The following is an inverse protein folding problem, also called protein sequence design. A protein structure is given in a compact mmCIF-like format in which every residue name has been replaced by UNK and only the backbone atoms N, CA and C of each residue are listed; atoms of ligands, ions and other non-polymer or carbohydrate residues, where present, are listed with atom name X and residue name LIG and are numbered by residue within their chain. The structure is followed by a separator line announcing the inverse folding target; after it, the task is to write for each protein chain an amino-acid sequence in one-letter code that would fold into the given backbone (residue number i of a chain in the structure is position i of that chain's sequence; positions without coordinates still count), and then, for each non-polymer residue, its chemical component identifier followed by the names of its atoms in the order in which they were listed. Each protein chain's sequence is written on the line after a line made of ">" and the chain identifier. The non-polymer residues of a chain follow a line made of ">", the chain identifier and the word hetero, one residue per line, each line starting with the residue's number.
data_IF_884729893403
#
_entry.id   IF_884729893403
#
_cell.length_a   1.000
_cell.length_b   1.000
_cell.length_c   1.000
_cell.angle_alpha   90.00
_cell.angle_beta   90.00
_cell.angle_gamma   90.00
#
_symmetry.space_group_name_H-M   'P 1'
#
loop_
_entity.id
_entity.type
_entity.pdbx_description
1 polymer ?
#
# COMPACT_ATOMS: atom_id res chain seq x y z
N UNK A 1 3.90 1.88 2.57
CA UNK A 1 5.35 1.71 2.59
C UNK A 1 5.75 2.32 4.00
N UNK A 2 6.08 3.57 3.59
CA UNK A 2 7.20 4.69 4.86
C UNK A 2 7.06 4.31 6.04
N UNK A 3 6.31 4.17 7.07
CA UNK A 3 6.11 3.57 8.33
C UNK A 3 6.28 2.50 8.84
N UNK A 4 6.29 1.57 8.28
CA UNK A 4 6.84 0.07 8.70
C UNK A 4 7.82 -0.63 7.86
N UNK A 5 8.44 -0.56 6.63
CA UNK A 5 8.66 -0.79 6.42
C UNK A 5 10.40 -0.90 7.15
N UNK A 6 11.76 -1.95 7.19
CA UNK A 6 12.58 -1.96 7.51
C UNK A 6 13.79 -1.34 6.86
N UNK A 7 13.38 -0.65 5.40
CA UNK A 7 14.25 -0.20 4.98
C UNK A 7 15.65 -0.55 4.46
N UNK A 8 14.95 -1.73 3.67
CA UNK A 8 16.56 -2.67 3.38
C UNK A 8 17.20 -1.53 1.70
N UNK A 9 16.27 -0.57 1.34
CA UNK A 9 16.80 0.00 -0.08
C UNK A 9 17.39 1.14 0.76
N UNK A 10 17.85 1.35 1.87
CA UNK A 10 18.90 2.37 2.98
C UNK A 10 20.43 1.49 2.43
N UNK A 11 20.01 0.05 2.94
CA UNK A 11 21.11 -0.57 3.18
C UNK A 11 22.31 -0.57 1.72
N UNK A 12 21.36 -0.89 0.91
CA UNK A 12 22.20 -0.83 -0.61
C UNK A 12 22.17 0.81 -1.32
N UNK A 13 21.97 1.52 -0.86
CA UNK A 13 22.62 2.95 -1.47
C UNK A 13 23.82 3.90 -1.10
N UNK A 14 23.93 4.07 -2.60
CA UNK A 14 25.21 4.18 -2.89
C UNK A 14 26.07 5.44 -2.20
N UNK A 15 25.36 5.87 -1.40
CA UNK A 15 25.78 7.39 -0.69
C UNK A 15 26.13 6.83 0.93
N UNK A 16 26.37 5.17 1.21
CA UNK A 16 26.96 4.44 2.24
C UNK A 16 28.08 4.11 1.78
N UNK A 17 28.81 4.54 0.61
CA UNK A 17 30.65 4.80 0.33
C UNK A 17 31.00 6.06 0.60
N UNK A 18 29.89 6.78 1.18
CA UNK A 18 30.65 8.46 1.17
C UNK A 18 30.26 9.10 3.04
N UNK A 19 28.89 9.03 2.91
CA UNK A 19 28.42 9.06 4.56
C UNK A 19 27.22 8.05 5.09
N UNK A 20 25.98 8.92 4.70
CA UNK A 20 24.91 8.17 5.99
C UNK A 20 23.87 8.17 4.27
N UNK A 21 22.86 7.04 4.20
CA UNK A 21 21.92 6.77 3.29
C UNK A 21 21.18 7.74 3.08
N UNK A 22 20.67 7.91 1.91
CA UNK A 22 19.14 9.02 1.50
C UNK A 22 18.34 8.52 2.12
N UNK A 23 17.59 8.92 3.33
CA UNK A 23 16.25 8.23 4.05
C UNK A 23 15.00 8.66 3.50
N UNK A 24 15.44 7.25 2.59
CA UNK A 24 14.29 6.81 1.19
C UNK A 24 12.91 6.96 1.95
N UNK A 25 12.73 6.31 3.37
CA UNK A 25 11.58 6.04 3.68
C UNK A 25 11.10 6.70 4.14
N UNK A 26 11.55 7.96 5.19
CA UNK A 26 10.90 9.21 5.53
C UNK A 26 10.47 9.91 3.67
N UNK A 27 11.36 9.78 3.49
CA UNK A 27 11.24 10.48 2.09
C UNK A 27 9.53 10.12 0.68
N UNK A 28 9.61 8.64 1.16
CA UNK A 28 8.42 7.79 0.62
C UNK A 28 7.26 8.33 1.46
N UNK A 29 7.23 8.39 3.01
CA UNK A 29 6.35 8.75 3.75
C UNK A 29 5.65 9.86 3.81
N UNK A 30 6.62 11.04 3.82
CA UNK A 30 6.31 12.24 3.35
C UNK A 30 5.40 12.57 2.18
N UNK A 31 6.18 12.12 0.96
CA UNK A 31 4.86 12.40 0.08
C UNK A 31 3.88 12.13 0.17
N UNK A 32 4.04 10.82 0.37
CA UNK A 32 2.77 9.89 0.27
C UNK A 32 1.48 10.48 1.46
N UNK A 33 2.22 11.24 2.43
CA UNK A 33 1.37 12.23 3.43
C UNK A 33 0.62 13.36 2.55
N UNK A 34 1.83 13.91 2.14
CA UNK A 34 1.65 15.20 1.05
C UNK A 34 0.09 14.94 0.55
N UNK A 35 0.57 14.28 -0.48
CA UNK A 35 -0.81 13.82 -1.54
C UNK A 35 -2.48 13.04 -1.04
N UNK A 36 -2.29 12.67 0.45
CA UNK A 36 -3.30 11.66 1.32
C UNK A 36 -4.07 13.02 1.67
N UNK A 37 -3.40 14.23 2.56
CA UNK A 37 -3.78 15.48 3.26
C UNK A 37 -4.12 16.32 1.37
N UNK A 38 -4.07 16.03 0.30
CA UNK A 38 -4.56 17.16 -0.46
C UNK A 38 -6.09 16.59 -0.87
N UNK A 39 -6.13 15.36 -0.40
CA UNK A 39 -7.78 15.20 -0.56
C UNK A 39 -7.95 14.85 -2.11
N UNK A 40 -7.09 14.95 -3.12
CA UNK A 40 -7.42 14.34 -4.39
C UNK A 40 -6.78 13.03 -4.82
N UNK A 41 -7.59 13.08 -5.38
CA UNK A 41 -7.16 11.30 -5.83
C UNK A 41 -7.13 11.21 -7.66
N UNK A 42 -5.93 10.79 -7.85
CA UNK A 42 -4.56 10.27 -9.11
C UNK A 42 -5.95 9.92 -9.69
N UNK A 43 -6.22 10.24 -11.08
CA UNK A 43 -7.09 9.30 -11.94
C UNK A 43 -6.43 8.07 -12.42
N UNK A 44 -6.68 7.24 -11.92
CA UNK A 44 -6.34 5.64 -12.19
C UNK A 44 -6.46 5.45 -13.77
N UNK A 45 -5.53 4.62 -14.42
CA UNK A 45 -6.49 4.12 -15.94
C UNK A 45 -7.28 2.41 -15.29
N UNK A 46 -8.18 2.60 -15.98
CA UNK A 46 -8.74 1.29 -15.71
C UNK A 46 -8.73 0.85 -17.35
N UNK A 47 -8.57 -0.72 -17.54
CA UNK A 47 -8.45 -1.31 -19.30
C UNK A 47 -10.46 -1.30 -18.99
N UNK A 48 -10.64 -1.65 -20.76
CA UNK A 48 -12.01 -1.78 -21.28
C UNK A 48 -12.17 -3.33 -20.11
N UNK A 49 -13.27 -3.22 -19.58
CA UNK A 49 -14.04 -4.47 -18.67
C UNK A 49 -13.63 -6.04 -19.53
N UNK A 50 -13.00 -6.73 -19.22
CA UNK A 50 -13.09 -8.29 -19.68
C UNK A 50 -13.91 -9.43 -19.16
N UNK A 51 -15.36 -8.93 -18.60
CA UNK A 51 -16.36 -9.88 -18.00
C UNK A 51 -16.15 -10.59 -16.39
N UNK A 52 -14.26 -10.91 -16.92
CA UNK A 52 -13.87 -11.74 -15.67
C UNK A 52 -14.26 -11.79 -14.35
N UNK A 53 -14.83 -12.83 -13.22
CA UNK A 53 -14.88 -12.50 -12.03
C UNK A 53 -13.66 -13.48 -11.30
N UNK A 54 -13.37 -12.24 -10.52
CA UNK A 54 -12.27 -12.77 -9.63
C UNK A 54 -12.14 -12.80 -8.05
N UNK A 55 -12.73 -13.80 -7.14
CA UNK A 55 -13.00 -14.12 -5.85
C UNK A 55 -11.24 -14.06 -5.11
N UNK A 56 -11.35 -13.20 -4.21
CA UNK A 56 -9.76 -12.83 -3.20
C UNK A 56 -10.05 -13.09 -1.74
N UNK A 57 -9.79 -14.06 -1.68
CA UNK A 57 -9.61 -14.71 0.11
C UNK A 57 -8.47 -13.62 0.76
N UNK A 58 -9.30 -12.56 1.88
CA UNK A 58 -8.45 -12.07 2.43
C UNK A 58 -8.61 -10.66 2.55
N UNK A 59 -8.51 -9.79 2.99
CA UNK A 59 -8.52 -8.12 2.77
C UNK A 59 -7.41 -7.70 3.39
N UNK A 60 -6.25 -8.60 3.33
CA UNK A 60 -5.06 -8.18 3.63
C UNK A 60 -3.82 -6.90 2.93
N UNK A 61 -2.61 -6.68 2.87
CA UNK A 61 -2.07 -6.21 1.94
C UNK A 61 -1.72 -6.48 0.71
N UNK A 62 -1.74 -7.82 0.65
CA UNK A 62 -1.59 -8.80 -0.53
C UNK A 62 -2.74 -8.84 -1.32
N UNK A 63 -4.09 -8.56 -0.47
CA UNK A 63 -5.48 -9.34 -1.34
C UNK A 63 -5.70 -7.68 -1.97
N UNK A 64 -5.77 -6.86 -1.00
CA UNK A 64 -5.83 -5.21 -1.49
C UNK A 64 -5.06 -5.19 -2.71
N UNK A 65 -3.90 -5.22 -2.88
CA UNK A 65 -2.92 -4.84 -3.77
C UNK A 65 -3.09 -5.65 -5.27
N UNK A 66 -3.74 -6.94 -4.76
CA UNK A 66 -4.63 -7.98 -5.76
C UNK A 66 -5.45 -7.40 -6.90
N UNK A 67 -6.66 -6.69 -6.03
CA UNK A 67 -7.31 -6.31 -6.12
C UNK A 67 -7.47 -4.90 -7.25
N UNK A 68 -6.42 -4.02 -6.30
CA UNK A 68 -6.13 -2.75 -7.24
C UNK A 68 -5.87 -3.23 -8.82
N UNK A 69 -4.61 -4.26 -8.68
CA UNK A 69 -4.13 -4.35 -10.38
C UNK A 69 -5.43 -5.17 -11.18
N UNK A 70 -5.66 -5.93 -10.64
CA UNK A 70 -6.97 -6.75 -11.42
C UNK A 70 -8.40 -6.20 -11.88
N UNK A 71 -8.11 -4.87 -10.97
CA UNK A 71 -9.40 -3.80 -11.52
C UNK A 71 -9.09 -3.08 -12.57
N UNK A 72 -7.66 -2.81 -12.04
CA UNK A 72 -6.60 -1.48 -13.42
C UNK A 72 -6.94 -2.40 -15.04
N UNK A 73 -6.67 -3.85 -14.79
CA UNK A 73 -6.74 -4.81 -15.85
C UNK A 73 -8.00 -5.22 -16.54
N UNK A 74 -9.16 -4.65 -15.93
CA UNK A 74 -10.63 -4.80 -16.40
C UNK A 74 -11.36 -6.04 -15.68
N UNK A 75 -10.94 -6.58 -14.74
CA UNK A 75 -11.59 -7.72 -13.60
C UNK A 75 -12.24 -6.99 -12.86
N UNK A 76 -13.21 -7.87 -12.43
CA UNK A 76 -14.51 -7.50 -11.65
C UNK A 76 -14.05 -8.03 -10.10
N UNK A 77 -12.94 -8.04 -9.26
CA UNK A 77 -12.69 -8.83 -7.93
C UNK A 77 -13.04 -8.53 -7.03
N UNK A 78 -13.25 -9.69 -6.26
CA UNK A 78 -14.50 -9.40 -4.63
C UNK A 78 -13.25 -9.97 -3.60
N UNK A 79 -13.47 -9.00 -2.47
CA UNK A 79 -12.47 -9.62 -1.91
C UNK A 79 -13.47 -10.25 -0.41
N UNK A 80 -13.37 -11.25 0.04
CA UNK A 80 -14.26 -12.11 1.43
C UNK A 80 -13.06 -12.01 2.78
N UNK A 81 -13.36 -11.15 3.42
CA UNK A 81 -12.96 -10.71 4.62
C UNK A 81 -13.56 -11.32 5.63
N UNK A 82 -12.88 -12.07 6.24
CA UNK A 82 -13.46 -12.44 7.98
C UNK A 82 -13.24 -11.40 8.78
N UNK A 83 -12.24 -10.73 9.16
CA UNK A 83 -12.71 -9.46 9.86
C UNK A 83 -13.40 -8.29 9.78
N UNK A 84 -13.91 -7.79 10.51
CA UNK A 84 -15.12 -6.82 10.41
C UNK A 84 -14.65 -5.61 9.00
N UNK A 85 -13.27 -5.32 9.22
CA UNK A 85 -12.55 -4.23 8.34
C UNK A 85 -11.66 -4.89 7.68
N UNK A 86 -11.23 -4.01 6.14
CA UNK A 86 -10.01 -4.64 5.67
C UNK A 86 -8.72 -3.67 6.06
N UNK A 87 -7.34 -4.67 5.77
CA UNK A 87 -6.46 -4.41 6.17
C UNK A 87 -5.25 -5.56 6.98
N UNK A 88 -5.77 -6.91 7.42
CA UNK A 88 -5.53 -7.29 7.81
C UNK A 88 -3.93 -7.50 9.07
N UNK A 89 -2.77 -7.88 8.65
CA UNK A 89 -1.96 -7.49 10.02
C UNK A 89 -1.49 -5.98 9.92
N UNK A 90 -2.06 -5.19 8.47
CA UNK A 90 -1.86 -3.28 8.93
C UNK A 90 -2.55 -2.85 9.83
N UNK A 91 -4.09 -3.06 10.11
CA UNK A 91 -5.24 -3.31 10.88
C UNK A 91 -5.02 -3.81 12.60
N UNK A 92 -4.46 -4.85 12.30
CA UNK A 92 -4.59 -5.92 13.69
C UNK A 92 -3.46 -6.13 14.24
N UNK A 93 -2.42 -6.12 13.44
CA UNK A 93 -1.10 -6.35 14.10
C UNK A 93 -0.36 -5.67 14.00
N UNK A 94 -0.37 -4.59 13.59
CA UNK A 94 0.76 -3.29 13.59
C UNK A 94 0.08 -2.46 14.86
N UNK A 95 1.22 -1.81 15.42
CA UNK A 95 0.26 -0.88 16.49
C UNK A 95 0.15 0.14 16.35
N UNK A 96 -0.49 1.27 16.81
CA UNK A 96 -1.44 2.32 16.48
C UNK A 96 -0.13 3.87 15.91
N UNK A 97 0.55 3.71 17.20
CA UNK A 97 1.82 3.99 17.49
C UNK A 97 2.50 4.51 16.36
N UNK A 98 2.60 2.66 15.89
CA UNK A 98 3.77 2.74 14.15
C UNK A 98 3.22 3.04 13.20
N UNK A 99 1.58 3.20 13.19
CA UNK A 99 0.74 2.46 12.12
C UNK A 99 -0.67 3.49 12.44
N UNK A 100 -0.72 4.41 12.38
CA UNK A 100 -1.87 4.95 12.59
C UNK A 100 -3.09 4.15 11.36
N UNK A 101 -4.40 4.17 11.95
CA UNK A 101 -5.34 3.54 11.36
C UNK A 101 -6.28 4.71 10.40
N UNK A 102 -6.05 5.73 10.71
CA UNK A 102 -6.71 6.74 10.16
C UNK A 102 -6.37 6.60 8.61
N UNK A 103 -5.33 6.03 8.56
CA UNK A 103 -4.39 6.14 7.10
C UNK A 103 -5.02 5.12 6.31
N UNK A 104 -5.45 3.77 6.80
CA UNK A 104 -5.77 2.63 6.29
C UNK A 104 -7.12 2.60 5.73
#
# INVERSE_FOLDING_TARGET
>A
MGRVCPAPCEDVCRRNDVDEPVNINNLKRFVADLEYNKGQHLPVFVHPDTGHKVAIIGGGPAGLTCAYYLRRLGHSPTIFERMPELGGAMRYGIPEYRLPKKIL
#
